data_IF_180342425429
#
_entry.id   IF_180342425429
#
_cell.length_a   1.000
_cell.length_b   1.000
_cell.length_c   1.000
_cell.angle_alpha   90.00
_cell.angle_beta   90.00
_cell.angle_gamma   90.00
#
_symmetry.space_group_name_H-M   'P 1'
#
loop_
_entity.id
_entity.type
_entity.pdbx_description
1 polymer ?
#
# COMPACT_ATOMS: atom_id res chain seq x y z
N UNK A 1 8.25 -0.30 0.85
CA UNK A 1 6.78 -0.51 1.84
C UNK A 1 6.24 -2.04 2.26
N UNK A 2 7.29 -2.54 3.56
CA UNK A 2 6.74 -3.91 4.16
C UNK A 2 5.12 -4.24 4.28
N UNK A 3 4.16 -5.01 3.35
CA UNK A 3 3.04 -5.27 3.33
C UNK A 3 2.82 -6.62 3.96
N UNK A 4 1.54 -6.96 4.82
CA UNK A 4 1.79 -8.60 5.60
C UNK A 4 0.64 -8.69 4.05
N UNK A 5 1.70 -9.82 3.64
CA UNK A 5 1.10 -10.89 2.26
C UNK A 5 0.59 -12.72 2.67
N UNK A 6 -0.52 -12.82 3.48
CA UNK A 6 -0.96 -14.01 4.29
C UNK A 6 -0.21 -13.78 6.07
N UNK A 7 0.62 -14.76 6.25
CA UNK A 7 1.40 -14.68 7.57
C UNK A 7 2.82 -14.34 7.28
N UNK A 8 2.92 -13.85 6.69
CA UNK A 8 4.06 -13.18 5.90
C UNK A 8 4.64 -11.60 6.09
N UNK A 9 5.96 -11.08 5.80
CA UNK A 9 6.24 -9.60 5.52
C UNK A 9 7.14 -9.89 3.87
N UNK A 10 6.48 -8.91 3.39
CA UNK A 10 6.91 -8.78 1.97
C UNK A 10 7.33 -7.59 1.72
N UNK A 11 8.51 -7.23 1.08
CA UNK A 11 8.42 -5.54 0.25
C UNK A 11 8.08 -5.26 -0.92
N UNK A 12 7.05 -4.93 -0.92
CA UNK A 12 6.26 -3.59 -1.93
C UNK A 12 7.63 -2.86 -2.10
N UNK A 13 7.67 -2.51 -3.94
CA UNK A 13 8.29 -1.35 -3.89
C UNK A 13 8.06 0.07 -3.48
N UNK A 14 8.65 0.83 -2.86
CA UNK A 14 8.02 2.17 -2.28
C UNK A 14 7.35 3.01 -3.21
N UNK A 15 7.88 3.48 -4.90
CA UNK A 15 7.35 3.39 -5.93
C UNK A 15 5.97 3.35 -5.98
N UNK A 16 5.45 1.66 -6.31
CA UNK A 16 4.20 1.37 -6.32
C UNK A 16 3.36 1.89 -5.17
N UNK A 17 3.57 2.12 -3.92
CA UNK A 17 3.26 2.55 -2.40
C UNK A 17 2.84 4.03 -2.55
N UNK A 18 3.64 4.50 -3.44
CA UNK A 18 3.35 6.11 -3.65
C UNK A 18 2.46 6.46 -4.54
N UNK A 19 2.25 6.10 -5.62
CA UNK A 19 1.47 5.71 -6.64
C UNK A 19 0.19 5.26 -6.21
N UNK A 20 -0.16 4.68 -5.92
CA UNK A 20 -1.14 4.15 -4.98
C UNK A 20 -1.75 4.97 -3.55
N UNK A 21 -0.89 5.54 -3.18
CA UNK A 21 -1.67 6.89 -2.18
C UNK A 21 -1.78 7.82 -2.52
N UNK A 22 -0.73 8.61 -3.66
CA UNK A 22 -0.42 9.88 -4.20
C UNK A 22 -2.03 9.69 -4.91
N UNK A 23 -2.69 8.76 -5.58
CA UNK A 23 -3.63 8.85 -6.61
C UNK A 23 -4.92 9.68 -6.19
N UNK A 24 -4.37 10.85 -6.96
CA UNK A 24 -6.32 11.30 -6.43
C UNK A 24 -7.49 11.73 -6.65
N UNK A 25 -7.76 10.19 -7.30
CA UNK A 25 -9.15 9.26 -6.93
C UNK A 25 -9.57 9.42 -5.63
N UNK A 26 -8.43 9.05 -5.03
CA UNK A 26 -9.03 9.10 -3.17
C UNK A 26 -9.47 10.06 -2.82
N UNK A 27 -10.05 10.56 -2.50
CA UNK A 27 -10.87 11.91 -1.73
C UNK A 27 -10.45 11.86 -0.55
N UNK A 28 -9.54 11.36 0.29
CA UNK A 28 -8.78 11.00 1.99
C UNK A 28 -7.87 11.89 1.69
N UNK A 29 -8.24 12.21 3.14
CA UNK A 29 -6.66 13.51 3.75
C UNK A 29 -5.65 12.24 4.45
N UNK A 30 -4.52 11.85 3.48
CA UNK A 30 -3.51 11.36 3.31
C UNK A 30 -3.01 11.29 4.79
N UNK A 31 -2.94 12.52 5.24
CA UNK A 31 -2.16 12.73 6.64
C UNK A 31 -3.10 12.20 7.74
N UNK A 32 -4.27 12.27 7.73
CA UNK A 32 -4.85 11.37 8.71
C UNK A 32 -5.10 10.18 8.76
N UNK A 33 -4.28 9.12 7.99
CA UNK A 33 -4.59 8.09 7.69
C UNK A 33 -3.69 7.06 8.80
N UNK A 34 -4.30 6.14 9.08
CA UNK A 34 -3.78 4.87 10.55
C UNK A 34 -2.58 4.11 9.04
N UNK A 35 -1.86 3.23 9.93
CA UNK A 35 -0.72 2.41 9.02
C UNK A 35 -1.97 1.34 8.82
N UNK A 36 -2.68 0.57 9.36
CA UNK A 36 -3.61 0.21 8.93
C UNK A 36 -4.26 0.08 7.63
N UNK A 37 -4.97 1.14 7.21
CA UNK A 37 -5.70 2.01 6.77
C UNK A 37 -4.91 2.03 5.03
N UNK A 38 -3.39 2.40 5.48
CA UNK A 38 -2.59 2.45 4.52
C UNK A 38 -1.88 1.03 3.82
N UNK A 39 -2.70 -0.26 4.87
CA UNK A 39 -2.01 -1.38 4.34
C UNK A 39 -3.23 -1.77 3.76
N UNK A 40 -4.35 -1.71 3.70
CA UNK A 40 -5.73 -2.05 3.22
C UNK A 40 -5.87 -1.39 1.79
N UNK A 41 -5.70 -0.16 1.77
CA UNK A 41 -6.16 0.75 0.64
C UNK A 41 -4.81 -0.32 -0.57
N UNK A 42 -3.40 -0.12 0.33
CA UNK A 42 -2.45 -0.56 -0.97
C UNK A 42 -2.50 -2.51 -1.29
N UNK A 43 -3.40 -2.90 -0.47
CA UNK A 43 -3.95 -4.43 -0.48
C UNK A 43 -5.14 -4.36 -1.62
N UNK A 44 -5.66 -3.68 -1.28
CA UNK A 44 -7.20 -3.35 -2.55
C UNK A 44 -6.81 -3.01 -3.96
N UNK A 45 -5.93 -1.78 -3.95
CA UNK A 45 -5.31 -1.57 -5.09
C UNK A 45 -4.59 -2.15 -6.19
N UNK A 46 -3.81 -3.47 -4.92
CA UNK A 46 -2.77 -4.67 -5.79
C UNK A 46 -3.66 -5.52 -5.98
N UNK A 47 -4.87 -5.70 -5.64
CA UNK A 47 -5.81 -6.71 -6.15
C UNK A 47 -5.67 -7.86 -5.18
N UNK A 48 -4.59 -7.97 -4.19
CA UNK A 48 -4.29 -9.00 -3.40
C UNK A 48 -5.40 -9.22 -2.58
N UNK A 49 -6.04 -10.03 -2.95
CA UNK A 49 -6.81 -11.18 -1.89
C UNK A 49 -6.24 -12.25 -1.62
N UNK A 50 -5.21 -12.71 -0.30
CA UNK A 50 -4.88 -14.00 -0.03
C UNK A 50 -3.59 -14.19 -0.57
N UNK A 51 -2.75 -15.02 0.09
CA UNK A 51 -1.62 -16.07 -0.01
C UNK A 51 -1.23 -16.86 -0.99
N UNK A 52 -1.60 -16.15 -2.09
CA UNK A 52 -0.74 -17.05 -3.92
C UNK A 52 -0.03 -15.61 -4.13
N UNK A 53 1.37 -16.31 -3.55
CA UNK A 53 2.38 -16.01 -4.59
C UNK A 53 2.82 -15.44 -5.85
N UNK A 54 2.38 -16.63 -6.71
CA UNK A 54 2.46 -16.13 -8.14
C UNK A 54 1.89 -14.79 -8.15
N UNK A 55 0.16 -14.68 -8.24
CA UNK A 55 -0.66 -13.24 -8.30
C UNK A 55 0.40 -12.20 -7.35
N UNK A 56 0.81 -12.19 -6.33
CA UNK A 56 1.73 -11.35 -5.70
C UNK A 56 3.20 -10.54 -6.84
N UNK A 57 3.55 -11.55 -7.34
CA UNK A 57 4.66 -11.04 -8.38
C UNK A 57 3.70 -10.82 -9.92
N UNK A 58 2.85 -11.31 -9.70
CA UNK A 58 2.45 -10.42 -11.34
C UNK A 58 1.44 -9.41 -11.03
N UNK A 59 0.82 -9.00 -10.02
CA UNK A 59 -0.02 -7.90 -9.68
C UNK A 59 0.90 -6.77 -9.55
N UNK A 60 2.75 -6.87 -9.15
CA UNK A 60 3.41 -5.93 -8.84
C UNK A 60 4.05 -5.48 -10.05
N UNK A 61 4.08 -6.25 -11.28
CA UNK A 61 4.82 -6.32 -12.16
C UNK A 61 3.70 -5.39 -13.31
N UNK A 62 2.24 -6.11 -13.58
CA UNK A 62 1.42 -5.11 -13.77
C UNK A 62 1.19 -4.26 -13.68
N UNK A 63 1.39 -3.50 -11.85
CA UNK A 63 1.73 -2.00 -11.56
C UNK A 63 2.96 -1.64 -11.81
N UNK A 64 3.99 -1.81 -11.67
CA UNK A 64 5.19 -1.36 -12.56
C UNK A 64 4.82 -0.29 -13.95
N UNK A 65 3.94 -1.67 -14.95
CA UNK A 65 3.92 -1.25 -16.48
C UNK A 65 3.26 -0.01 -16.49
N UNK A 66 2.11 -0.28 -15.26
CA UNK A 66 1.11 0.66 -15.31
C UNK A 66 1.35 1.98 -15.03
N UNK A 67 2.86 2.26 -14.09
CA UNK A 67 3.48 2.98 -13.03
C UNK A 67 3.57 4.75 -14.14
N UNK A 68 4.03 4.40 -15.36
CA UNK A 68 4.10 5.62 -16.17
C UNK A 68 2.85 6.53 -16.53
N UNK A 69 1.63 6.34 -16.02
CA UNK A 69 0.50 6.73 -16.05
C UNK A 69 -0.16 7.33 -14.91
N UNK A 70 0.37 7.15 -13.54
CA UNK A 70 -0.67 7.61 -12.66
C UNK A 70 -0.64 7.80 -11.62
N UNK A 71 1.00 8.80 -11.68
CA UNK A 71 1.27 9.31 -10.18
C UNK A 71 0.62 10.51 -10.16
N UNK A 72 -0.11 10.59 -8.71
CA UNK A 72 -0.54 11.51 -8.38
C UNK A 72 0.22 12.89 -8.29
N UNK A 73 -0.40 14.36 -8.48
CA UNK A 73 0.40 15.76 -8.14
C UNK A 73 1.80 15.38 -6.92
N UNK A 74 2.43 16.44 -7.16
CA UNK A 74 3.75 16.36 -6.27
C UNK A 74 3.58 16.28 -4.71
N UNK A 75 2.85 17.28 -4.71
CA UNK A 75 2.08 17.90 -3.04
C UNK A 75 1.39 16.49 -2.55
N UNK A 76 0.91 15.23 -2.96
CA UNK A 76 0.23 14.55 -2.83
C UNK A 76 1.08 12.82 -2.79
N UNK A 77 1.94 13.21 -3.84
CA UNK A 77 3.40 12.37 -3.92
C UNK A 77 4.23 12.38 -2.48
N UNK A 78 4.21 13.66 -2.20
CA UNK A 78 5.27 14.15 -1.07
C UNK A 78 4.53 14.20 0.24
N UNK A 79 3.13 13.79 0.80
CA UNK A 79 2.53 13.28 1.61
C UNK A 79 2.79 11.66 2.02
N UNK A 80 2.62 11.17 0.43
CA UNK A 80 2.89 9.37 0.33
C UNK A 80 4.29 9.17 1.26
N UNK A 81 5.10 10.00 0.77
CA UNK A 81 6.36 9.47 1.12
C UNK A 81 6.45 9.50 2.82
N UNK A 82 5.89 10.93 3.13
CA UNK A 82 5.56 10.73 4.75
C UNK A 82 4.93 10.12 5.11
N UNK A 83 3.80 8.99 4.73
CA UNK A 83 2.97 8.24 5.69
C UNK A 83 3.99 7.04 5.50
N UNK A 84 4.82 6.77 4.14
CA UNK A 84 5.31 5.28 4.07
C UNK A 84 6.28 5.44 5.23
N UNK A 85 6.86 6.71 5.49
CA UNK A 85 7.98 7.04 6.59
C UNK A 85 7.66 7.29 8.22
N UNK A 86 6.05 7.39 8.08
CA UNK A 86 5.45 6.71 9.31
C UNK A 86 4.80 5.21 9.65
N UNK A 87 4.81 4.64 8.14
CA UNK A 87 4.35 3.50 8.39
C UNK A 87 5.44 2.50 8.88
N UNK A 88 6.64 2.51 8.47
CA UNK A 88 8.06 2.11 8.67
C UNK A 88 8.38 2.12 9.90
N UNK A 89 8.41 3.36 10.82
CA UNK A 89 8.37 3.08 11.93
C UNK A 89 7.67 2.37 13.07
N UNK A 90 6.43 2.79 12.71
CA UNK A 90 5.23 1.72 13.81
C UNK A 90 5.11 0.19 13.35
N UNK A 91 5.33 -0.18 12.19
CA UNK A 91 5.63 -1.51 11.80
C UNK A 91 6.73 -2.24 12.64
N UNK A 92 8.03 -1.34 12.76
CA UNK A 92 9.13 -2.40 13.06
C UNK A 92 9.19 -2.14 14.60
N UNK A 93 8.03 -1.70 15.30
CA UNK A 93 7.33 -1.37 16.65
C UNK A 93 6.52 -2.05 17.33
N UNK A 94 5.12 -2.85 15.99
CA UNK A 94 3.55 -3.67 16.21
C UNK A 94 3.58 -4.48 15.48
N UNK A 95 3.02 -5.63 15.56
CA UNK A 95 2.48 -6.28 14.17
C UNK A 95 1.88 -5.93 13.55
N UNK A 96 2.19 -5.67 12.16
CA UNK A 96 1.08 -5.56 10.47
C UNK A 96 -0.07 -5.55 10.90
N UNK A 97 -0.52 -5.02 10.68
CA UNK A 97 -2.49 -5.19 10.94
C UNK A 97 -2.68 -6.38 10.19
N UNK A 98 -2.95 -7.23 10.52
CA UNK A 98 -4.24 -8.04 10.06
C UNK A 98 -5.63 -7.74 9.90
N UNK A 99 -5.79 -7.45 8.78
CA UNK A 99 -7.27 -7.42 8.14
C UNK A 99 -8.16 -8.37 8.57
N UNK A 100 -9.03 -9.34 8.58
CA UNK A 100 -9.92 -10.80 8.64
C UNK A 100 -10.48 -10.05 7.44
N UNK A 101 -10.67 -11.09 6.35
CA UNK A 101 -11.32 -10.77 5.38
C UNK A 101 -12.81 -10.09 5.73
N UNK A 102 -13.71 -10.82 6.56
CA UNK A 102 -15.08 -9.50 7.36
C UNK A 102 -14.76 -8.55 7.28
N UNK A 103 -13.60 -8.20 7.35
CA UNK A 103 -13.67 -6.39 8.02
C UNK A 103 -13.00 -5.62 6.74
N UNK A 104 -13.29 -6.22 5.52
CA UNK A 104 -12.98 -5.43 4.29
C UNK A 104 -14.24 -5.22 3.31
N UNK A 105 -15.29 -5.89 3.86
CA UNK A 105 -16.75 -5.31 3.21
C UNK A 105 -17.60 -4.63 3.89
#
# INVERSE_FOLDING_TARGET
MLIRFGEELKELPDEIAIAILSDPSTDDDLSLMSTREINTIVHGCLGITTDNEEVFEDNIQVWKDFFFRSMGPDDRQEQAKVLLEKYRREISETEIGVIPIEDMF
#
